data_IF_526180401596
#
_entry.id   IF_526180401596
#
_cell.length_a   1.000
_cell.length_b   1.000
_cell.length_c   1.000
_cell.angle_alpha   90.00
_cell.angle_beta   90.00
_cell.angle_gamma   90.00
#
_symmetry.space_group_name_H-M   'P 1'
#
loop_
_entity.id
_entity.type
_entity.pdbx_description
1 polymer ?
#
# COMPACT_ATOMS: atom_id res chain seq x y z
N UNK A 1 -8.33 11.45 -5.42
CA UNK A 1 -9.18 10.43 -4.22
C UNK A 1 -8.46 10.15 -2.95
N UNK A 2 -8.89 9.88 -2.10
CA UNK A 2 -8.51 10.34 -0.70
C UNK A 2 -8.25 9.07 0.10
N UNK A 3 -7.08 8.07 -0.26
CA UNK A 3 -6.89 6.63 0.84
C UNK A 3 -7.65 6.95 2.03
N UNK A 4 -7.69 7.81 2.72
CA UNK A 4 -7.90 8.27 4.36
C UNK A 4 -9.24 8.01 4.58
N UNK A 5 -10.07 7.65 3.56
CA UNK A 5 -11.36 7.63 3.80
C UNK A 5 -11.79 6.37 3.29
N UNK A 6 -11.09 5.25 2.45
CA UNK A 6 -11.35 4.50 2.63
C UNK A 6 -11.30 3.10 3.84
N UNK A 7 -12.49 2.37 3.72
CA UNK A 7 -12.98 1.45 5.02
C UNK A 7 -11.82 0.14 4.82
N UNK A 8 -11.88 -0.60 5.98
CA UNK A 8 -10.85 -1.33 6.09
C UNK A 8 -10.79 -2.39 4.40
N UNK A 9 -11.83 -2.82 4.04
CA UNK A 9 -12.44 -3.81 3.06
C UNK A 9 -11.90 -3.19 2.20
N UNK A 10 -12.14 -1.42 1.56
CA UNK A 10 -11.66 -1.24 0.71
C UNK A 10 -9.68 -0.88 0.51
N UNK A 11 -9.20 -0.68 1.80
CA UNK A 11 -8.04 -0.75 1.65
C UNK A 11 -7.32 -1.89 1.24
N UNK A 12 -7.97 -3.13 1.92
CA UNK A 12 -7.32 -3.90 1.66
C UNK A 12 -7.66 -5.02 0.02
N UNK A 13 -8.67 -4.33 -0.56
CA UNK A 13 -8.91 -4.63 -1.96
C UNK A 13 -7.76 -4.08 -3.32
N UNK A 14 -7.91 -2.43 -2.66
CA UNK A 14 -7.10 -2.22 -3.38
C UNK A 14 -5.48 -2.80 -3.39
N UNK A 15 -5.17 -2.36 -2.10
CA UNK A 15 -4.14 -3.00 -1.78
C UNK A 15 -3.32 -4.60 -2.37
N UNK A 16 -4.39 -5.36 -2.19
CA UNK A 16 -4.31 -6.61 -3.09
C UNK A 16 -3.90 -6.58 -4.39
N UNK A 17 -5.14 -5.19 -4.94
CA UNK A 17 -5.23 -5.26 -6.54
C UNK A 17 -3.23 -4.70 -6.87
N UNK A 18 -2.91 -4.11 -6.14
CA UNK A 18 -1.60 -3.65 -6.30
C UNK A 18 -0.33 -4.30 -6.16
N UNK A 19 -0.88 -5.56 -5.93
CA UNK A 19 0.17 -7.11 -5.74
C UNK A 19 0.85 -7.08 -4.12
N UNK A 20 0.39 -6.28 -3.11
CA UNK A 20 0.78 -6.12 -1.95
C UNK A 20 -0.20 -7.31 -0.75
N UNK A 21 0.64 -8.42 -0.16
CA UNK A 21 -0.09 -9.33 0.31
C UNK A 21 -1.07 -8.56 1.73
N UNK A 22 -2.12 -8.29 1.53
CA UNK A 22 -2.72 -7.95 2.80
C UNK A 22 -3.28 -9.12 3.96
N UNK A 23 -2.76 -9.25 5.01
CA UNK A 23 -2.61 -9.09 6.19
C UNK A 23 -4.03 -8.78 6.80
N UNK A 24 -4.45 -9.20 7.98
CA UNK A 24 -5.49 -8.70 8.92
C UNK A 24 -4.90 -7.18 9.09
N UNK A 25 -6.11 -6.15 8.40
CA UNK A 25 -6.46 -4.88 8.67
C UNK A 25 -7.12 -4.96 10.45
N UNK A 26 -6.17 -4.44 11.03
CA UNK A 26 -6.51 -3.78 12.64
C UNK A 26 -6.31 -2.46 12.47
N UNK A 27 -6.35 -1.72 14.02
CA UNK A 27 -6.77 -0.37 14.09
C UNK A 27 -5.26 0.17 13.79
N UNK A 28 -4.20 -0.75 14.54
CA UNK A 28 -2.78 -0.62 14.13
C UNK A 28 -2.05 -0.66 12.85
N UNK A 29 -2.36 -1.54 12.16
CA UNK A 29 -1.86 -1.50 11.02
C UNK A 29 -2.26 -0.36 9.83
N UNK A 30 -3.57 0.00 10.12
CA UNK A 30 -4.49 0.74 9.03
C UNK A 30 -3.66 2.04 8.56
N UNK A 31 -2.94 2.60 9.51
CA UNK A 31 -2.55 3.67 9.25
C UNK A 31 -1.10 3.87 8.52
N UNK A 32 -0.34 2.58 8.59
CA UNK A 32 0.65 1.76 7.46
C UNK A 32 -0.12 1.46 6.52
N UNK A 33 -1.04 0.77 6.35
CA UNK A 33 -1.54 0.39 4.96
C UNK A 33 -2.29 1.51 4.26
N UNK A 34 -2.87 2.20 4.75
CA UNK A 34 -3.10 3.50 4.08
C UNK A 34 -1.63 4.34 3.42
N UNK A 35 -0.87 4.68 4.02
CA UNK A 35 0.22 5.55 4.26
C UNK A 35 0.82 4.65 2.66
N UNK A 36 0.91 2.92 3.06
CA UNK A 36 1.57 2.11 2.03
C UNK A 36 0.70 2.10 0.36
N UNK A 37 -0.65 2.42 0.55
CA UNK A 37 -1.21 2.30 -0.55
C UNK A 37 -0.93 3.79 -1.27
N UNK A 38 -0.97 4.93 -0.34
CA UNK A 38 -1.00 6.17 -0.92
C UNK A 38 0.44 5.94 -0.85
N UNK A 39 1.69 5.74 -1.25
CA UNK A 39 2.75 5.08 -1.89
C UNK A 39 2.60 4.32 -2.96
N UNK A 40 1.78 3.77 -3.12
CA UNK A 40 1.60 2.56 -4.15
C UNK A 40 1.05 3.28 -5.58
N UNK A 41 0.11 4.02 -5.40
CA UNK A 41 -0.16 4.84 -5.91
C UNK A 41 0.06 6.06 -6.35
N UNK A 42 1.48 6.59 -5.62
CA UNK A 42 2.41 8.06 -6.17
C UNK A 42 3.41 7.37 -6.87
N UNK A 43 3.91 6.44 -6.24
CA UNK A 43 4.97 5.42 -6.39
C UNK A 43 5.11 4.40 -7.73
N UNK A 44 3.72 4.31 -8.22
CA UNK A 44 3.70 3.74 -9.44
C UNK A 44 4.38 4.97 -10.44
N UNK A 45 4.34 6.09 -10.49
CA UNK A 45 5.16 6.89 -11.80
C UNK A 45 6.84 7.12 -10.48
N UNK A 46 6.98 6.04 -9.56
CA UNK A 46 8.32 6.14 -8.76
C UNK A 46 8.94 4.53 -8.44
N UNK A 47 9.29 3.89 -9.37
CA UNK A 47 9.20 2.45 -9.00
C UNK A 47 10.26 2.44 -7.83
N UNK A 48 9.23 0.95 -7.15
CA UNK A 48 10.49 0.19 -6.90
C UNK A 48 11.70 -0.40 -7.45
N UNK A 49 12.72 0.30 -7.25
CA UNK A 49 14.39 -0.76 -7.50
C UNK A 49 14.98 0.78 -6.72
N UNK A 50 15.46 -0.06 -5.62
CA UNK A 50 17.73 0.08 -5.37
C UNK A 50 17.68 -0.43 -3.92
N UNK A 51 16.68 -1.42 -3.34
CA UNK A 51 17.51 -2.33 -2.78
C UNK A 51 17.30 -3.85 -3.94
N UNK A 52 18.22 -4.23 -4.45
CA UNK A 52 19.17 -4.76 -4.03
C UNK A 52 19.78 -4.56 -5.59
N UNK A 53 21.39 -5.24 -6.16
CA UNK A 53 22.27 -5.90 -7.13
C UNK A 53 23.98 -5.12 -7.22
N UNK A 54 24.92 -6.71 -6.46
CA UNK A 54 26.17 -6.34 -7.03
C UNK A 54 26.69 -5.50 -7.18
N UNK A 55 28.47 -5.29 -6.92
CA UNK A 55 29.86 -5.12 -7.47
C UNK A 55 30.54 -5.43 -6.73
#
# INVERSE_FOLDING_TARGET
>A
MSVDTLSDSELRTKLAEYGYPVGPVTQTTRKILVKKLKNLIEGRSGSSSRHSLAA
#
